data_IF_288713054437
#
_entry.id   IF_288713054437
#
_cell.length_a   1.000
_cell.length_b   1.000
_cell.length_c   1.000
_cell.angle_alpha   90.00
_cell.angle_beta   90.00
_cell.angle_gamma   90.00
#
_symmetry.space_group_name_H-M   'P 1'
#
loop_
_entity.id
_entity.type
_entity.pdbx_description
1 polymer ?
#
# COMPACT_ATOMS: atom_id res chain seq x y z
N UNK A 1 -11.82 -14.01 22.16
CA UNK A 1 -12.26 -12.66 22.85
C UNK A 1 -11.39 -11.06 22.37
N UNK A 2 -12.54 -10.70 21.72
CA UNK A 2 -11.95 -9.25 21.41
C UNK A 2 -11.26 -8.24 22.18
N UNK A 3 -9.88 -8.02 21.96
CA UNK A 3 -9.39 -6.72 22.52
C UNK A 3 -10.13 -5.62 22.43
N UNK A 4 -10.31 -4.50 22.85
CA UNK A 4 -10.94 -3.28 23.57
C UNK A 4 -10.10 -2.50 22.55
N UNK A 5 -10.67 -1.63 21.49
CA UNK A 5 -10.16 -0.81 20.79
C UNK A 5 -8.90 -0.24 20.73
N UNK A 6 -8.92 0.70 22.10
CA UNK A 6 -8.13 1.76 23.19
C UNK A 6 -6.73 0.85 23.72
N UNK A 7 -6.54 -0.89 23.49
CA UNK A 7 -6.34 -1.65 24.24
C UNK A 7 -4.80 -2.24 23.26
N UNK A 8 -5.54 -2.18 21.98
CA UNK A 8 -4.79 -2.51 20.84
C UNK A 8 -4.02 -1.51 20.49
N UNK A 9 -2.52 -2.06 20.80
CA UNK A 9 -1.46 -1.94 20.64
C UNK A 9 -0.81 -2.30 19.63
N UNK A 10 -0.86 -1.40 18.33
CA UNK A 10 -0.45 -1.24 17.53
C UNK A 10 0.65 -2.17 17.11
N UNK A 11 0.44 -3.87 16.74
CA UNK A 11 1.24 -4.53 16.82
C UNK A 11 2.52 -4.42 15.92
N UNK A 12 3.80 -5.10 16.08
CA UNK A 12 5.10 -4.37 15.20
C UNK A 12 4.75 -5.51 14.16
N UNK A 13 3.86 -6.79 14.28
CA UNK A 13 2.87 -7.49 12.43
C UNK A 13 2.18 -6.37 12.16
N UNK A 14 1.54 -5.47 12.81
CA UNK A 14 0.25 -4.65 11.87
C UNK A 14 0.85 -3.69 10.70
N UNK A 15 2.60 -2.84 11.39
CA UNK A 15 3.06 -2.24 10.25
C UNK A 15 3.70 -3.38 8.86
N UNK A 16 4.00 -4.24 9.22
CA UNK A 16 3.90 -5.10 8.21
C UNK A 16 2.96 -5.80 7.17
N UNK A 17 1.83 -6.13 7.82
CA UNK A 17 1.01 -6.21 7.17
C UNK A 17 0.34 -5.45 6.21
N UNK A 18 -0.26 -4.64 7.04
CA UNK A 18 -0.61 -3.00 6.42
C UNK A 18 0.07 -2.61 4.73
N UNK A 19 1.78 -2.94 5.14
CA UNK A 19 2.98 -2.51 3.94
C UNK A 19 2.95 -3.60 3.22
N UNK A 20 2.98 -4.95 3.35
CA UNK A 20 2.51 -5.50 2.25
C UNK A 20 1.18 -6.00 1.80
N UNK A 21 0.75 -5.67 2.54
CA UNK A 21 -1.00 -5.51 1.42
C UNK A 21 -1.10 -4.68 0.84
N UNK A 22 -0.62 -3.60 1.16
CA UNK A 22 -0.29 -2.07 0.41
C UNK A 22 0.51 -2.41 -0.98
N UNK A 23 1.65 -3.11 -0.65
CA UNK A 23 2.45 -3.65 -2.17
C UNK A 23 1.75 -4.60 -2.99
N UNK A 24 0.93 -5.66 -2.28
CA UNK A 24 0.09 -6.43 -3.04
C UNK A 24 -0.58 -5.62 -4.25
N UNK A 25 -1.76 -4.70 -3.61
CA UNK A 25 -2.46 -4.02 -3.78
C UNK A 25 -1.99 -2.83 -5.00
N UNK A 26 -1.36 -2.46 -5.00
CA UNK A 26 -0.79 -1.35 -6.09
C UNK A 26 -0.24 -1.72 -7.12
N UNK A 27 1.01 -2.77 -6.64
CA UNK A 27 1.27 -3.50 -8.08
C UNK A 27 0.02 -4.48 -8.79
N UNK A 28 -0.91 -4.72 -8.19
CA UNK A 28 -1.81 -5.43 -8.86
C UNK A 28 -2.42 -3.89 -9.88
N UNK A 29 -2.57 -2.75 -9.41
CA UNK A 29 -3.46 -1.76 -10.20
C UNK A 29 -1.91 -1.80 -11.15
N UNK A 30 -1.10 -1.69 -11.15
CA UNK A 30 0.11 -0.91 -12.06
C UNK A 30 0.28 -2.00 -12.96
N UNK A 31 0.12 -3.14 -13.17
CA UNK A 31 0.21 -4.57 -13.87
C UNK A 31 -1.01 -4.23 -14.87
N UNK A 32 -2.37 -3.82 -14.40
CA UNK A 32 -3.88 -3.43 -15.44
C UNK A 32 -3.36 -2.52 -16.12
N UNK A 33 -3.51 -1.63 -15.40
CA UNK A 33 -3.68 -0.54 -16.01
C UNK A 33 -3.67 1.12 -15.47
N UNK A 34 -2.83 1.24 -14.34
CA UNK A 34 -2.89 2.42 -13.80
C UNK A 34 -3.84 2.77 -12.90
N UNK A 35 -5.23 2.26 -13.21
CA UNK A 35 -6.60 2.52 -13.24
C UNK A 35 -7.00 3.97 -13.87
N UNK A 36 -6.26 3.51 -15.18
CA UNK A 36 -6.84 4.71 -16.74
C UNK A 36 -8.56 4.58 -16.31
N UNK A 37 -8.61 5.68 -16.26
CA UNK A 37 -10.46 5.88 -16.70
C UNK A 37 -11.02 5.02 -18.56
N UNK A 38 -12.07 4.83 -18.39
CA UNK A 38 -12.24 3.35 -19.86
C UNK A 38 -13.63 4.29 -20.08
N UNK A 39 -14.36 3.68 -20.77
CA UNK A 39 -15.42 4.07 -21.16
C UNK A 39 -16.55 3.01 -21.35
N UNK A 40 -17.40 2.42 -20.42
CA UNK A 40 -18.06 1.08 -20.66
C UNK A 40 -18.88 0.91 -21.93
N UNK A 41 -19.03 0.06 -22.36
CA UNK A 41 -20.10 -0.16 -23.35
C UNK A 41 -19.93 0.38 -24.70
N UNK A 42 -18.73 1.40 -24.69
CA UNK A 42 -18.01 1.16 -26.25
C UNK A 42 -18.18 0.54 -27.19
N UNK A 43 -18.47 -0.89 -26.90
CA UNK A 43 -18.30 -1.79 -28.38
C UNK A 43 -19.54 -2.89 -27.57
N UNK A 44 -19.63 -3.11 -26.73
CA UNK A 44 -20.95 -4.17 -26.00
C UNK A 44 -22.62 -3.53 -25.91
N UNK A 45 -22.67 -2.11 -25.69
CA UNK A 45 -23.31 -1.50 -25.16
C UNK A 45 -23.58 -1.19 -23.78
N UNK A 46 -23.82 -0.37 -23.14
CA UNK A 46 -24.10 -0.15 -22.03
C UNK A 46 -25.31 -0.60 -21.00
N UNK A 47 -25.48 -1.92 -20.48
CA UNK A 47 -26.15 -2.49 -19.63
C UNK A 47 -25.20 -2.36 -17.86
N UNK A 48 -26.85 -1.46 -17.21
CA UNK A 48 -26.09 -0.69 -15.62
C UNK A 48 -26.07 -2.39 -15.01
N UNK A 49 -25.28 -2.01 -13.79
CA UNK A 49 -24.94 -3.57 -12.92
C UNK A 49 -26.44 -4.40 -12.27
N UNK A 50 -27.87 -3.17 -11.88
CA UNK A 50 -28.96 -3.55 -11.67
C UNK A 50 -29.40 -4.72 -13.13
N UNK A 51 -29.30 -4.47 -14.68
CA UNK A 51 -30.04 -5.11 -15.34
C UNK A 51 -28.67 -6.48 -15.43
N UNK A 52 -27.71 -5.71 -15.28
CA UNK A 52 -27.20 -7.38 -15.63
C UNK A 52 -27.14 -8.60 -13.75
N UNK A 53 -27.12 -7.86 -12.89
CA UNK A 53 -27.77 -8.53 -11.91
C UNK A 53 -28.91 -9.50 -12.09
N UNK A 54 -29.91 -8.50 -12.86
CA UNK A 54 -31.58 -9.20 -13.39
C UNK A 54 -31.06 -10.27 -14.13
N UNK A 55 -30.28 -9.90 -15.46
CA UNK A 55 -29.57 -10.95 -16.50
C UNK A 55 -29.25 -12.15 -15.80
N UNK A 56 -28.11 -12.23 -14.78
CA UNK A 56 -27.75 -12.93 -14.07
C UNK A 56 -28.69 -14.09 -13.31
N UNK A 57 -29.30 -13.50 -12.91
CA UNK A 57 -30.33 -13.81 -11.88
C UNK A 57 -31.40 -15.18 -12.75
N UNK A 58 -31.58 -14.52 -13.87
CA UNK A 58 -32.34 -15.30 -15.13
C UNK A 58 -31.48 -16.07 -15.89
N UNK A 59 -30.37 -16.20 -16.26
CA UNK A 59 -29.24 -16.35 -17.01
C UNK A 59 -27.98 -16.49 -16.73
N UNK A 60 -27.35 -17.06 -15.66
CA UNK A 60 -26.02 -17.09 -14.69
C UNK A 60 -24.98 -17.21 -16.06
N UNK A 61 -24.85 -18.18 -16.97
CA UNK A 61 -24.21 -18.27 -17.90
C UNK A 61 -23.88 -16.84 -18.63
N UNK A 62 -25.26 -16.37 -19.28
CA UNK A 62 -25.47 -15.00 -20.16
C UNK A 62 -24.62 -13.70 -19.21
N UNK A 63 -25.00 -13.67 -17.66
CA UNK A 63 -24.63 -12.69 -16.95
C UNK A 63 -23.44 -12.59 -16.55
N UNK A 64 -22.39 -13.81 -16.69
CA UNK A 64 -21.16 -14.29 -16.65
C UNK A 64 -20.37 -13.85 -17.68
N UNK A 65 -20.99 -14.16 -19.13
CA UNK A 65 -20.46 -13.26 -20.18
C UNK A 65 -20.39 -11.79 -20.23
N UNK A 66 -21.49 -11.36 -19.84
CA UNK A 66 -21.47 -9.82 -19.82
C UNK A 66 -20.44 -9.60 -18.97
N UNK A 67 -20.37 -9.90 -17.70
CA UNK A 67 -19.31 -9.50 -17.02
C UNK A 67 -17.81 -9.83 -17.80
N UNK A 68 -17.27 -10.26 -17.89
CA UNK A 68 -16.61 -11.16 -19.10
C UNK A 68 -16.22 -10.21 -20.06
N UNK A 69 -17.22 -9.99 -20.87
CA UNK A 69 -16.78 -8.99 -22.05
C UNK A 69 -16.38 -7.44 -22.00
N UNK A 70 -16.86 -6.56 -21.17
CA UNK A 70 -16.74 -6.05 -20.00
C UNK A 70 -15.36 -5.49 -19.64
N UNK A 71 -14.99 -6.56 -19.06
CA UNK A 71 -13.87 -6.96 -18.38
C UNK A 71 -12.68 -7.24 -19.88
N UNK A 72 -12.86 -7.44 -20.54
CA UNK A 72 -12.19 -7.40 -21.67
C UNK A 72 -12.08 -5.97 -22.26
N UNK A 73 -13.36 -5.75 -22.96
CA UNK A 73 -13.79 -4.41 -23.00
C UNK A 73 -12.73 -3.22 -22.58
N UNK A 74 -12.46 -3.08 -21.06
CA UNK A 74 -11.85 -2.39 -20.37
C UNK A 74 -10.44 -2.51 -20.47
N UNK A 75 -10.03 -3.87 -21.15
CA UNK A 75 -8.54 -4.56 -21.21
C UNK A 75 -8.07 -3.62 -22.19
N UNK A 76 -8.29 -4.05 -23.36
CA UNK A 76 -8.41 -3.33 -24.81
C UNK A 76 -8.23 -2.20 -25.12
N UNK A 77 -9.45 -1.29 -24.53
CA UNK A 77 -9.30 0.15 -24.11
C UNK A 77 -8.33 1.26 -23.30
N UNK A 78 -7.80 0.56 -22.18
CA UNK A 78 -6.86 0.67 -21.37
C UNK A 78 -5.61 0.31 -22.54
N UNK A 79 -5.06 -0.75 -23.38
CA UNK A 79 -4.09 -0.73 -24.14
C UNK A 79 -4.21 0.34 -25.16
N UNK A 80 -5.19 0.80 -25.95
CA UNK A 80 -5.56 1.42 -26.77
C UNK A 80 -4.60 3.15 -25.99
N UNK A 81 -5.35 3.18 -24.82
CA UNK A 81 -5.01 4.45 -24.38
C UNK A 81 -3.82 4.73 -23.75
N UNK A 82 -3.02 3.28 -23.63
CA UNK A 82 -1.52 2.93 -22.81
C UNK A 82 -0.81 3.06 -23.92
N UNK A 83 -0.72 3.27 -25.45
CA UNK A 83 -0.57 3.41 -27.01
C UNK A 83 -0.24 4.48 -27.21
N UNK A 84 -0.86 5.66 -26.85
CA UNK A 84 -0.77 7.05 -26.85
C UNK A 84 0.06 7.69 -26.15
N UNK A 85 0.80 6.72 -25.12
CA UNK A 85 1.61 7.09 -24.60
C UNK A 85 3.10 6.42 -25.10
N UNK A 86 4.53 6.83 -24.77
CA UNK A 86 5.77 5.98 -25.36
C UNK A 86 5.76 5.21 -24.17
N UNK A 87 6.36 4.02 -24.48
CA UNK A 87 6.60 2.98 -23.63
C UNK A 87 7.59 3.11 -22.42
N UNK A 88 8.47 3.67 -22.37
CA UNK A 88 9.55 4.24 -21.47
C UNK A 88 8.80 5.15 -20.01
N UNK A 89 7.56 5.89 -20.40
CA UNK A 89 7.12 6.79 -19.85
C UNK A 89 5.97 6.05 -18.90
N UNK A 90 5.38 5.16 -19.18
CA UNK A 90 4.78 3.71 -18.70
C UNK A 90 5.33 2.85 -17.91
N UNK A 91 6.70 2.44 -18.55
CA UNK A 91 7.71 1.87 -17.51
C UNK A 91 8.29 2.65 -16.42
N UNK A 92 8.57 3.64 -16.65
CA UNK A 92 9.12 4.42 -15.54
C UNK A 92 8.41 4.75 -14.35
N UNK A 93 7.09 5.10 -14.89
CA UNK A 93 6.17 5.30 -13.89
C UNK A 93 6.49 3.78 -12.94
N UNK A 94 5.91 2.71 -13.85
CA UNK A 94 5.60 1.68 -13.04
C UNK A 94 7.00 1.54 -12.18
N UNK A 95 7.81 1.20 -12.86
CA UNK A 95 9.71 1.06 -11.59
C UNK A 95 9.51 1.64 -10.99
N UNK A 96 9.13 3.08 -10.80
CA UNK A 96 9.03 4.25 -9.26
C UNK A 96 8.37 3.74 -8.16
N UNK A 97 7.13 3.41 -8.65
CA UNK A 97 6.21 2.76 -7.92
C UNK A 97 6.47 1.64 -7.48
N UNK A 98 6.87 0.80 -7.82
CA UNK A 98 7.56 -1.03 -7.29
C UNK A 98 8.30 -0.75 -6.74
N UNK A 99 9.50 0.05 -6.82
CA UNK A 99 11.05 0.44 -6.37
C UNK A 99 10.44 1.09 -4.45
N UNK A 100 9.90 1.62 -4.94
CA UNK A 100 9.36 2.53 -3.18
C UNK A 100 8.70 1.75 -2.58
N UNK A 101 7.61 0.97 -2.58
CA UNK A 101 6.63 -0.17 -2.35
C UNK A 101 7.79 -1.49 -1.63
N UNK A 102 8.94 -1.63 -2.86
CA UNK A 102 10.30 -2.68 -2.13
C UNK A 102 10.75 -2.11 -1.08
N UNK A 103 11.10 -0.98 -1.18
CA UNK A 103 11.75 -0.11 -0.11
C UNK A 103 10.99 -0.15 1.05
N UNK A 104 9.51 0.57 0.84
CA UNK A 104 8.98 0.56 1.94
C UNK A 104 8.97 -0.74 2.79
N UNK A 105 8.37 -1.94 2.95
CA UNK A 105 8.82 -3.52 3.03
C UNK A 105 9.72 -3.48 3.78
N UNK A 106 11.29 -3.49 2.99
CA UNK A 106 12.49 -3.46 3.13
C UNK A 106 12.47 -3.12 4.54
N UNK A 107 12.27 -1.89 4.52
CA UNK A 107 12.59 -0.99 5.69
C UNK A 107 11.67 -1.19 7.00
N UNK A 108 11.13 -1.29 6.54
CA UNK A 108 9.93 -2.16 7.55
C UNK A 108 10.19 -3.32 8.06
N UNK A 109 10.78 -4.92 7.44
CA UNK A 109 11.42 -5.88 7.99
C UNK A 109 12.84 -5.03 8.72
N UNK A 110 13.44 -4.78 8.11
CA UNK A 110 14.91 -4.06 8.89
C UNK A 110 14.58 -3.51 10.18
N UNK A 111 13.45 -2.73 10.25
CA UNK A 111 12.75 -2.15 11.96
C UNK A 111 12.60 -3.35 12.32
N UNK A 112 12.53 -4.33 12.16
CA UNK A 112 11.31 -5.12 13.26
C UNK A 112 12.62 -6.06 13.94
N UNK A 113 13.47 -5.60 13.86
CA UNK A 113 14.86 -6.12 14.74
C UNK A 113 14.62 -5.46 16.51
N UNK A 114 14.46 -6.52 17.25
CA UNK A 114 14.30 -6.10 18.99
C UNK A 114 15.68 -5.98 19.50
N UNK A 115 15.86 -4.32 20.02
CA UNK A 115 16.73 -3.58 20.48
C UNK A 115 17.17 -4.07 21.48
N UNK A 116 18.70 -4.11 22.34
CA UNK A 116 18.84 -4.70 23.72
C UNK A 116 19.90 -3.41 24.11
N UNK A 117 20.26 -2.57 23.15
CA UNK A 117 21.02 -1.35 23.57
C UNK A 117 20.05 0.14 22.42
N UNK A 118 21.00 1.32 23.18
CA UNK A 118 20.66 2.40 22.70
C UNK A 118 20.98 2.27 21.07
N UNK A 119 22.47 2.21 20.28
CA UNK A 119 22.27 2.36 19.35
C UNK A 119 21.57 1.30 18.30
N UNK A 120 21.35 0.30 18.75
CA UNK A 120 20.05 -0.97 17.67
C UNK A 120 18.68 -0.07 17.88
N UNK A 121 18.64 0.75 19.11
CA UNK A 121 17.19 1.17 18.87
C UNK A 121 17.35 2.50 18.44
N UNK A 122 18.17 3.33 17.77
CA UNK A 122 18.80 4.08 16.69
C UNK A 122 18.10 4.16 15.29
N UNK A 123 19.44 2.74 15.07
CA UNK A 123 19.42 2.38 13.95
C UNK A 123 17.58 1.50 13.64
N UNK A 124 16.47 1.28 14.45
CA UNK A 124 15.15 0.88 14.36
C UNK A 124 14.29 1.82 13.97
N UNK A 125 14.85 3.07 14.60
CA UNK A 125 13.75 4.80 14.23
C UNK A 125 14.66 4.69 13.03
N UNK A 126 15.76 4.99 12.78
CA UNK A 126 16.27 4.90 11.45
C UNK A 126 15.38 4.17 10.11
N UNK A 127 15.07 3.07 10.63
CA UNK A 127 14.53 2.48 9.46
C UNK A 127 12.89 2.45 9.49
N UNK A 128 12.64 3.29 10.43
CA UNK A 128 11.26 3.29 10.50
C UNK A 128 10.38 4.98 9.90
N UNK A 129 11.72 5.65 10.13
CA UNK A 129 11.90 6.92 9.39
C UNK A 129 12.02 7.05 7.86
N UNK A 130 12.83 6.05 7.55
CA UNK A 130 12.57 5.66 5.62
C UNK A 130 11.28 4.96 5.26
N UNK A 131 10.85 4.40 6.15
CA UNK A 131 9.80 3.54 5.84
C UNK A 131 8.56 4.66 5.95
N UNK A 132 8.10 5.87 6.66
CA UNK A 132 7.83 6.95 6.70
C UNK A 132 7.87 7.41 5.20
N UNK A 133 9.26 8.04 5.17
CA UNK A 133 9.57 8.77 3.78
C UNK A 133 9.28 8.04 2.55
N UNK A 134 9.16 6.83 2.53
CA UNK A 134 9.08 5.95 1.03
C UNK A 134 7.49 6.18 0.98
N UNK A 135 6.91 6.46 2.03
CA UNK A 135 5.11 6.56 2.03
C UNK A 135 4.73 7.42 1.55
N UNK A 136 5.89 8.83 1.54
CA UNK A 136 5.64 10.10 1.53
C UNK A 136 6.26 10.22 -0.13
N UNK A 137 6.87 9.58 -0.44
CA UNK A 137 7.60 9.75 -1.88
C UNK A 137 6.32 8.74 -2.84
N UNK A 138 5.88 7.72 -2.51
CA UNK A 138 4.86 6.75 -2.65
C UNK A 138 3.74 8.01 -3.19
N UNK A 139 3.46 8.53 -2.23
CA UNK A 139 2.40 9.46 -2.55
C UNK A 139 2.46 10.74 -3.38
N UNK A 140 3.83 10.92 -4.17
CA UNK A 140 4.17 11.85 -4.71
C UNK A 140 4.42 11.32 -6.22
N UNK A 141 4.51 10.15 -6.16
CA UNK A 141 4.69 9.34 -7.47
C UNK A 141 3.35 8.99 -7.93
N UNK A 142 2.83 8.46 -7.34
CA UNK A 142 1.07 8.07 -7.16
C UNK A 142 0.43 9.46 -7.97
N UNK A 143 0.91 10.84 -7.39
CA UNK A 143 0.20 12.06 -7.82
C UNK A 143 0.99 12.40 -9.13
N UNK A 144 2.14 12.08 -9.40
CA UNK A 144 2.91 12.37 -10.75
C UNK A 144 1.99 11.25 -11.41
N UNK A 145 1.83 10.34 -11.23
CA UNK A 145 1.38 9.26 -12.57
C UNK A 145 -0.42 10.25 -12.80
N UNK A 146 -0.66 10.86 -11.91
CA UNK A 146 -1.96 11.06 -11.95
C UNK A 146 -1.60 12.67 -13.51
N UNK A 147 -0.91 13.04 -12.70
CA UNK A 147 -0.65 14.34 -13.77
C UNK A 147 -0.36 13.95 -14.77
N UNK A 148 0.27 12.84 -15.60
CA UNK A 148 0.82 12.22 -16.95
C UNK A 148 -0.09 11.31 -17.27
N UNK A 149 -0.62 10.57 -16.67
CA UNK A 149 -1.99 9.23 -17.54
C UNK A 149 -3.43 9.60 -17.37
N UNK A 150 -4.14 9.64 -17.88
CA UNK A 150 -5.26 9.75 -17.36
C UNK A 150 -5.88 8.99 -16.91
N UNK A 151 -5.41 8.85 -15.33
CA UNK A 151 -6.13 8.38 -14.53
C UNK A 151 -7.27 8.49 -13.75
N UNK A 152 -8.36 7.65 -13.52
CA UNK A 152 -9.56 7.55 -12.99
C UNK A 152 -8.77 8.27 -11.26
N UNK A 153 -9.07 9.19 -10.81
CA UNK A 153 -8.76 9.55 -9.44
C UNK A 153 -9.60 8.96 -8.21
N UNK A 154 -10.98 8.30 -8.68
CA UNK A 154 -11.30 7.66 -7.85
C UNK A 154 -11.17 6.19 -7.97
N UNK A 155 -10.28 5.78 -8.68
CA UNK A 155 -9.86 4.61 -8.87
C UNK A 155 -8.38 4.39 -8.07
N UNK A 156 -7.95 5.86 -7.76
CA UNK A 156 -6.44 5.83 -6.69
C UNK A 156 -6.74 6.29 -5.36
N UNK A 157 -7.78 6.78 -4.96
CA UNK A 157 -7.97 7.57 -4.04
C UNK A 157 -7.80 6.46 -2.72
N UNK A 158 -8.80 5.41 -2.88
CA UNK A 158 -8.36 4.45 -1.67
C UNK A 158 -7.20 4.26 -1.54
N UNK A 159 -6.38 4.23 -2.69
CA UNK A 159 -4.57 3.64 -2.26
C UNK A 159 -3.89 4.76 -1.61
N UNK A 160 -4.25 6.26 -1.93
CA UNK A 160 -4.07 7.34 -0.96
C UNK A 160 -4.29 6.92 0.16
N UNK A 161 -5.65 6.61 0.67
CA UNK A 161 -5.92 6.22 2.07
C UNK A 161 -5.16 5.42 2.69
N UNK A 162 -4.83 4.12 1.88
CA UNK A 162 -4.19 3.16 2.40
C UNK A 162 -2.79 3.90 2.53
N UNK A 163 -2.21 4.46 1.83
CA UNK A 163 -0.98 5.10 2.11
C UNK A 163 -0.46 5.86 3.47
N UNK A 164 -1.34 6.92 3.39
CA UNK A 164 -1.99 7.74 5.10
C UNK A 164 -1.80 7.40 5.88
N UNK A 165 -2.67 5.90 5.58
CA UNK A 165 -2.89 4.96 7.09
C UNK A 165 -1.36 4.54 7.57
N UNK A 166 -1.35 3.78 6.50
CA UNK A 166 0.19 3.24 7.03
C UNK A 166 1.20 4.23 7.40
N UNK A 167 1.27 5.95 6.92
CA UNK A 167 1.91 6.40 7.59
C UNK A 167 1.70 6.67 9.34
N UNK A 168 0.16 6.56 9.90
CA UNK A 168 -0.13 6.66 10.93
C UNK A 168 0.37 5.63 11.42
N UNK A 169 0.70 4.11 11.09
CA UNK A 169 0.56 2.84 11.63
C UNK A 169 2.13 3.50 11.90
N UNK A 170 2.96 3.57 11.55
CA UNK A 170 4.55 3.80 11.60
C UNK A 170 4.58 4.39 12.68
N UNK A 171 4.24 5.99 12.31
CA UNK A 171 4.36 7.39 13.11
C UNK A 171 3.41 6.13 15.34
N UNK A 172 2.71 5.14 15.06
CA UNK A 172 2.21 4.86 15.98
C UNK A 172 3.54 4.27 16.49
N UNK A 173 3.70 2.89 15.90
CA UNK A 173 4.84 2.45 16.09
C UNK A 173 6.48 2.93 16.42
N UNK A 174 6.85 4.10 16.01
CA UNK A 174 8.24 4.39 16.20
C UNK A 174 7.80 5.48 17.75
N UNK A 175 6.38 5.72 18.17
CA UNK A 175 6.54 6.25 19.37
C UNK A 175 6.19 5.76 20.88
N UNK A 176 5.99 3.92 19.80
CA UNK A 176 6.13 2.78 21.47
C UNK A 176 7.12 2.22 21.64
N UNK A 177 8.63 2.83 21.15
CA UNK A 177 9.93 2.60 21.31
C UNK A 177 9.98 3.28 22.52
N UNK A 178 9.62 4.55 22.92
CA UNK A 178 9.88 5.03 24.15
C UNK A 178 9.21 3.89 25.54
N UNK A 179 9.46 2.70 25.02
CA UNK A 179 8.91 1.53 26.02
C UNK A 179 10.14 0.98 26.33
N UNK A 180 10.68 0.90 24.72
CA UNK A 180 12.01 -0.07 24.99
C UNK A 180 13.13 0.72 25.45
N UNK A 181 13.39 2.04 25.12
CA UNK A 181 14.10 3.33 26.11
C UNK A 181 13.92 3.13 27.32
N UNK A 182 12.81 2.84 27.87
CA UNK A 182 13.03 2.95 28.94
C UNK A 182 13.63 1.55 29.88
N UNK A 183 12.96 0.39 29.21
CA UNK A 183 13.43 -0.99 29.57
C UNK A 183 14.98 -1.45 29.10
N UNK A 184 15.93 -0.38 28.50
CA UNK A 184 17.32 -0.39 28.57
C UNK A 184 17.71 0.47 29.29
N UNK A 185 17.46 1.64 29.34
CA UNK A 185 18.08 2.23 30.81
C UNK A 185 18.15 1.58 31.97
N UNK A 186 17.32 0.79 32.34
CA UNK A 186 16.68 -0.32 33.48
C UNK A 186 17.30 -1.36 33.91
N UNK A 187 17.51 -1.96 32.38
CA UNK A 187 19.05 -3.10 32.37
C UNK A 187 20.42 -2.37 32.88
N UNK A 188 20.86 -1.41 31.84
CA UNK A 188 22.41 -0.95 31.99
C UNK A 188 21.96 -0.50 33.69
N UNK A 189 21.19 0.59 34.27
CA UNK A 189 21.50 0.65 35.50
C UNK A 189 21.92 -0.54 36.47
N UNK A 190 20.77 -1.27 36.21
CA UNK A 190 21.08 -2.82 37.12
C UNK A 190 22.73 -3.24 36.98
N UNK A 191 22.67 -3.31 35.47
CA UNK A 191 24.08 -4.00 35.43
C UNK A 191 25.47 -3.29 36.10
N UNK A 192 25.62 -1.41 35.94
CA UNK A 192 26.41 -0.64 36.99
C UNK A 192 26.13 -1.26 38.60
N UNK A 193 24.55 -1.37 39.08
CA UNK A 193 25.00 -1.81 40.47
C UNK A 193 25.46 -3.06 40.71
N UNK A 194 25.52 -3.60 39.94
CA UNK A 194 25.86 -5.77 39.98
C UNK A 194 27.60 -5.26 40.24
N UNK A 195 28.20 -4.55 38.72
CA UNK A 195 29.73 -4.36 38.68
C UNK A 195 30.18 -3.26 39.98
N UNK A 196 29.66 -2.40 40.66
CA UNK A 196 29.75 -1.66 41.80
C UNK A 196 30.03 -2.34 42.87
N UNK A 197 29.69 -3.78 43.09
CA UNK A 197 29.60 -4.35 43.81
C UNK A 197 31.08 -5.71 44.06
#
# INVERSE_FOLDING_TARGET
MAVLKNERGISEMEAYNTAAKLRAELTRILLRNFGIKTTKGKYLGSFTEEEIKKITEENPRIGKFIRRAYKLEEELETHEILREYPAWVTEMLREKVITTLNNLVDHVVRANGYPVNFHELEIRRDYQNAAIKDCEILLQDLQYAMQILPIDVNKLLPYVDKVEFEIAVLKGWRKANGKIAKRIRKQEASKQKAEGK
#
